data_IF_264481483198
#
_entry.id   IF_264481483198
#
_cell.length_a   1.000
_cell.length_b   1.000
_cell.length_c   1.000
_cell.angle_alpha   90.00
_cell.angle_beta   90.00
_cell.angle_gamma   90.00
#
_symmetry.space_group_name_H-M   'P 1'
#
loop_
_entity.id
_entity.type
_entity.pdbx_description
1 polymer ?
#
# COMPACT_ATOMS: atom_id res chain seq x y z
N UNK A 1 -16.81 0.24 2.68
CA UNK A 1 -16.13 1.23 3.48
C UNK A 1 -17.54 2.64 3.56
N UNK A 2 -16.76 3.03 5.31
CA UNK A 2 -17.73 3.57 6.16
C UNK A 2 -17.91 4.94 6.10
N UNK A 3 -18.20 5.57 4.58
CA UNK A 3 -18.08 6.92 4.57
C UNK A 3 -19.09 7.45 4.14
N UNK A 4 -20.12 8.46 4.28
CA UNK A 4 -21.15 9.10 3.39
C UNK A 4 -20.53 9.97 2.33
N UNK A 5 -21.80 10.69 1.47
CA UNK A 5 -21.30 11.27 0.76
C UNK A 5 -20.30 13.29 0.96
N UNK A 6 -21.06 13.05 2.14
CA UNK A 6 -20.75 14.18 2.86
C UNK A 6 -19.45 14.24 3.03
N UNK A 7 -19.21 13.38 3.98
CA UNK A 7 -17.52 12.96 4.40
C UNK A 7 -16.49 12.91 3.26
N UNK A 8 -16.97 12.14 2.03
CA UNK A 8 -15.76 12.12 0.82
C UNK A 8 -15.80 13.14 0.30
N UNK A 9 -17.08 13.97 0.12
CA UNK A 9 -16.70 15.72 0.06
C UNK A 9 -15.74 16.76 0.77
N UNK A 10 -16.06 16.51 2.33
CA UNK A 10 -15.20 17.03 3.11
C UNK A 10 -13.78 16.42 3.00
N UNK A 11 -13.10 15.16 3.03
CA UNK A 11 -12.15 14.55 2.80
C UNK A 11 -11.02 15.08 1.41
N UNK A 12 -11.75 14.92 0.66
CA UNK A 12 -11.68 16.18 -1.22
C UNK A 12 -11.43 17.02 -1.49
N UNK A 13 -11.47 18.15 -0.63
CA UNK A 13 -12.13 19.52 -0.60
C UNK A 13 -12.94 19.96 -1.34
N UNK A 14 -13.78 19.39 -1.56
CA UNK A 14 -14.86 19.38 -2.74
C UNK A 14 -15.45 20.57 -3.18
N UNK A 15 -15.35 21.19 -4.48
CA UNK A 15 -15.24 22.59 -4.99
C UNK A 15 -17.10 22.86 -5.27
N UNK A 16 -17.80 21.97 -4.70
CA UNK A 16 -19.36 22.57 -5.21
C UNK A 16 -20.02 21.95 -3.80
N UNK A 17 -21.50 22.48 -3.36
CA UNK A 17 -22.31 22.27 -2.34
C UNK A 17 -23.11 21.07 -2.72
N UNK A 18 -22.40 20.02 -1.91
CA UNK A 18 -23.25 18.58 -1.30
C UNK A 18 -24.28 18.33 -0.52
N UNK A 19 -24.90 19.50 -0.07
CA UNK A 19 -25.57 19.29 1.18
C UNK A 19 -27.03 19.11 0.73
N UNK A 20 -27.35 19.17 -0.84
CA UNK A 20 -28.73 18.71 -1.30
C UNK A 20 -28.56 16.80 -1.18
N UNK A 21 -27.77 16.59 -1.27
CA UNK A 21 -27.70 14.87 -1.47
C UNK A 21 -27.74 14.22 -0.27
N UNK A 22 -28.82 13.32 -0.50
CA UNK A 22 -28.74 12.22 0.65
C UNK A 22 -27.57 11.14 1.17
N UNK A 23 -27.61 12.42 2.46
CA UNK A 23 -25.84 11.47 3.15
C UNK A 23 -25.92 9.99 3.57
N UNK A 24 -25.91 9.05 2.63
CA UNK A 24 -26.12 7.37 2.71
C UNK A 24 -24.45 7.36 3.05
N UNK A 25 -24.74 6.31 3.56
CA UNK A 25 -23.30 5.42 3.58
C UNK A 25 -22.82 4.99 1.96
N UNK A 26 -21.75 4.91 1.84
CA UNK A 26 -21.47 4.14 0.46
C UNK A 26 -19.98 2.91 0.84
N UNK A 27 -20.67 2.30 -0.37
CA UNK A 27 -20.33 0.63 -0.35
C UNK A 27 -19.34 0.80 -0.74
N UNK A 28 -18.36 1.09 -1.61
CA UNK A 28 -17.01 1.31 -2.21
C UNK A 28 -16.58 2.28 -2.82
N UNK A 29 -15.19 2.82 -3.38
CA UNK A 29 -14.81 3.31 -4.20
C UNK A 29 -14.21 2.84 -5.69
N UNK A 30 -14.98 3.37 -6.88
CA UNK A 30 -14.39 1.98 -8.13
C UNK A 30 -14.76 2.75 -8.97
N UNK A 31 -13.00 2.37 -9.63
CA UNK A 31 -12.51 3.34 -10.79
C UNK A 31 -13.02 2.68 -12.38
N UNK A 32 -13.12 1.25 -12.42
CA UNK A 32 -14.22 0.84 -13.61
C UNK A 32 -15.33 1.04 -13.34
N UNK A 33 -16.41 1.09 -14.93
CA UNK A 33 -17.54 1.37 -14.21
C UNK A 33 -18.76 0.10 -15.04
N UNK A 34 -17.66 -0.96 -15.00
CA UNK A 34 -18.12 -1.83 -15.09
C UNK A 34 -18.58 -2.89 -13.96
N UNK A 35 -17.40 -2.65 -13.02
CA UNK A 35 -17.44 -3.33 -11.62
C UNK A 35 -18.40 -2.36 -10.46
N UNK A 36 -18.63 -0.82 -10.60
CA UNK A 36 -19.30 -0.33 -9.97
C UNK A 36 -20.99 -1.07 -9.73
N UNK A 37 -21.97 -1.12 -8.79
CA UNK A 37 -22.71 -1.68 -7.70
C UNK A 37 -23.55 -0.63 -6.96
N UNK A 38 -24.44 -1.09 -6.84
CA UNK A 38 -25.48 -0.20 -5.67
C UNK A 38 -24.92 0.68 -4.89
N UNK A 39 -24.92 1.72 -4.69
CA UNK A 39 -24.20 2.37 -3.21
C UNK A 39 -22.89 2.70 -3.63
N UNK A 40 -22.44 2.71 -4.41
CA UNK A 40 -20.63 3.33 -5.16
C UNK A 40 -20.85 4.44 -5.34
N UNK A 41 -19.55 4.88 -4.60
CA UNK A 41 -18.89 6.26 -5.34
C UNK A 41 -18.14 5.70 -6.90
N UNK A 42 -17.81 6.59 -7.60
CA UNK A 42 -17.44 6.40 -9.26
C UNK A 42 -16.39 7.24 -8.98
N UNK A 43 -15.23 7.18 -9.64
CA UNK A 43 -14.20 7.26 -9.69
C UNK A 43 -13.15 7.50 -11.06
N UNK A 44 -13.80 8.16 -11.68
CA UNK A 44 -13.29 8.54 -13.11
C UNK A 44 -11.75 9.01 -13.76
N UNK A 45 -10.91 7.79 -13.13
CA UNK A 45 -9.57 8.28 -13.17
C UNK A 45 -9.34 7.96 -15.25
N UNK A 46 -8.53 9.16 -15.03
CA UNK A 46 -7.88 9.25 -16.71
C UNK A 46 -6.59 8.05 -16.70
N UNK A 47 -6.93 7.39 -18.10
CA UNK A 47 -5.87 6.43 -18.36
C UNK A 47 -5.83 6.52 -19.62
N UNK A 48 -5.85 5.15 -20.36
CA UNK A 48 -5.91 5.50 -22.21
C UNK A 48 -7.16 6.18 -22.69
N UNK A 49 -8.61 6.08 -21.79
CA UNK A 49 -9.60 6.98 -21.96
C UNK A 49 -9.57 7.89 -20.86
N UNK A 50 -10.47 8.69 -21.07
CA UNK A 50 -10.71 9.96 -19.93
C UNK A 50 -12.06 8.78 -18.88
N UNK A 51 -11.96 8.84 -17.96
CA UNK A 51 -13.09 7.99 -17.23
C UNK A 51 -14.50 8.54 -16.83
N UNK A 52 -14.34 9.90 -16.90
CA UNK A 52 -15.35 10.53 -17.46
C UNK A 52 -16.30 10.23 -18.27
N UNK A 53 -16.21 10.37 -19.37
CA UNK A 53 -17.28 9.78 -20.37
C UNK A 53 -17.63 8.08 -20.25
N UNK A 54 -17.50 7.58 -19.04
CA UNK A 54 -18.13 6.11 -18.43
C UNK A 54 -19.42 6.63 -17.37
N UNK A 55 -19.38 7.89 -16.64
CA UNK A 55 -20.21 8.65 -15.60
C UNK A 55 -22.06 7.81 -16.16
N UNK A 56 -22.05 8.08 -17.04
CA UNK A 56 -23.39 7.75 -17.26
C UNK A 56 -23.47 5.91 -17.01
N UNK A 57 -22.77 5.14 -17.99
CA UNK A 57 -22.51 4.07 -17.19
C UNK A 57 -22.45 3.18 -16.06
N UNK A 58 -21.32 4.36 -15.55
CA UNK A 58 -21.32 4.12 -13.96
C UNK A 58 -22.84 3.98 -12.87
N UNK A 59 -23.30 5.26 -13.23
CA UNK A 59 -24.70 5.67 -13.15
C UNK A 59 -25.88 4.51 -13.18
N UNK A 60 -26.12 4.41 -14.42
CA UNK A 60 -26.91 2.96 -14.86
C UNK A 60 -26.37 1.54 -14.36
N UNK A 61 -25.49 1.37 -13.97
CA UNK A 61 -24.90 0.18 -12.90
C UNK A 61 -24.68 0.55 -11.22
N UNK A 62 -25.27 1.86 -11.07
CA UNK A 62 -25.77 1.97 -9.10
C UNK A 62 -24.70 2.44 -8.93
N UNK A 63 -24.18 3.58 -9.32
CA UNK A 63 -23.62 4.47 -8.40
C UNK A 63 -24.16 5.61 -8.14
N UNK A 64 -24.05 5.94 -7.20
CA UNK A 64 -24.88 7.05 -6.44
C UNK A 64 -24.68 8.62 -6.46
N UNK A 65 -22.95 8.53 -6.73
CA UNK A 65 -22.28 9.72 -6.45
C UNK A 65 -21.17 9.56 -7.60
N UNK A 66 -20.34 10.83 -8.17
CA UNK A 66 -19.36 10.19 -8.55
C UNK A 66 -18.36 11.81 -8.43
N UNK A 67 -17.09 11.67 -8.38
CA UNK A 67 -15.93 12.56 -8.36
C UNK A 67 -15.80 13.29 -9.82
N UNK A 68 -15.58 14.44 -9.84
CA UNK A 68 -15.42 14.88 -11.29
C UNK A 68 -14.65 16.12 -11.15
N UNK A 69 -14.29 16.25 -12.13
CA UNK A 69 -13.13 17.44 -12.38
C UNK A 69 -13.74 18.81 -13.33
N UNK A 70 -15.43 18.62 -13.91
CA UNK A 70 -16.43 19.36 -14.24
C UNK A 70 -17.80 19.17 -13.53
N UNK A 71 -18.72 20.06 -14.16
CA UNK A 71 -19.91 19.90 -13.33
C UNK A 71 -20.73 18.59 -14.78
N UNK A 72 -21.46 17.89 -14.05
CA UNK A 72 -22.16 16.71 -14.50
C UNK A 72 -23.28 17.21 -13.75
N UNK A 73 -24.24 17.43 -15.44
CA UNK A 73 -25.99 17.77 -15.17
C UNK A 73 -26.40 15.88 -15.43
N UNK A 74 -27.78 15.92 -14.28
CA UNK A 74 -28.34 14.90 -14.32
C UNK A 74 -27.72 13.99 -12.81
N UNK A 75 -27.05 14.10 -12.82
CA UNK A 75 -26.22 12.94 -11.79
C UNK A 75 -25.40 13.83 -10.75
N UNK A 76 -25.55 13.45 -8.92
CA UNK A 76 -25.17 13.77 -7.87
C UNK A 76 -23.20 13.25 -8.17
N UNK A 77 -22.61 14.73 -8.06
CA UNK A 77 -21.15 14.73 -7.99
C UNK A 77 -20.45 15.91 -7.52
N UNK A 78 -19.36 15.08 -6.80
CA UNK A 78 -18.23 16.17 -5.83
C UNK A 78 -17.35 16.83 -7.11
N UNK A 79 -17.44 17.86 -7.11
CA UNK A 79 -16.05 18.62 -8.13
C UNK A 79 -14.84 18.76 -7.38
N UNK A 80 -14.04 18.39 -7.71
CA UNK A 80 -12.75 18.19 -7.65
C UNK A 80 -11.44 19.13 -8.60
N UNK A 81 -10.60 19.10 -8.02
CA UNK A 81 -9.47 20.24 -9.09
C UNK A 81 -9.14 19.11 -9.73
N UNK A 82 -8.64 17.63 -9.56
CA UNK A 82 -8.30 16.75 -10.20
C UNK A 82 -8.42 15.45 -9.26
N UNK A 83 -8.88 14.97 -9.82
CA UNK A 83 -9.50 13.14 -9.66
C UNK A 83 -9.04 12.06 -9.26
N UNK A 84 -7.54 12.16 -9.48
CA UNK A 84 -6.65 10.98 -8.95
C UNK A 84 -6.08 11.80 -7.16
N UNK A 85 -5.42 12.86 -7.54
CA UNK A 85 -5.18 13.28 -5.92
C UNK A 85 -6.49 13.52 -5.06
N UNK A 86 -7.64 13.97 -5.69
CA UNK A 86 -8.63 13.48 -4.57
C UNK A 86 -9.14 12.08 -4.33
N UNK A 87 -8.77 11.12 -4.64
CA UNK A 87 -9.07 9.88 -4.75
C UNK A 87 -7.84 8.91 -3.73
N UNK A 88 -6.61 9.87 -3.58
CA UNK A 88 -5.42 9.74 -2.93
C UNK A 88 -6.02 10.94 -1.65
N UNK A 89 -6.08 11.30 -1.23
CA UNK A 89 -6.95 12.11 -0.05
C UNK A 89 -7.93 11.34 0.83
N UNK A 90 -8.88 10.76 -0.41
CA UNK A 90 -9.80 10.07 0.37
C UNK A 90 -9.68 8.76 0.86
N UNK A 91 -8.28 8.52 0.25
CA UNK A 91 -7.94 6.97 0.86
C UNK A 91 -6.89 7.29 2.63
N UNK A 92 -6.23 8.76 2.02
CA UNK A 92 -5.16 9.11 3.18
C UNK A 92 -6.17 9.60 4.38
N UNK A 93 -7.53 10.11 4.33
CA UNK A 93 -8.20 10.31 5.33
C UNK A 93 -9.26 8.84 5.61
N UNK A 94 -9.79 8.28 4.83
CA UNK A 94 -10.19 6.61 5.33
C UNK A 94 -9.26 5.93 6.49
N UNK A 95 -7.93 5.78 5.98
CA UNK A 95 -6.85 5.50 6.77
C UNK A 95 -7.02 6.13 7.97
N UNK A 96 -7.15 7.60 8.33
CA UNK A 96 -6.87 8.27 9.30
C UNK A 96 -8.00 7.88 10.41
N UNK A 97 -9.39 7.99 9.25
CA UNK A 97 -10.62 7.53 10.31
C UNK A 97 -10.45 6.55 10.93
N UNK A 98 -10.15 5.46 10.62
CA UNK A 98 -10.32 3.72 10.93
C UNK A 98 -9.28 3.66 11.74
N UNK A 99 -7.90 4.88 11.85
CA UNK A 99 -6.48 3.57 12.75
C UNK A 99 -6.26 2.62 12.93
N UNK A 100 -6.59 1.79 11.29
CA UNK A 100 -6.13 0.46 11.09
C UNK A 100 -4.47 1.00 11.14
N UNK A 101 -3.67 -0.05 11.74
CA UNK A 101 -2.00 -0.37 11.64
C UNK A 101 -1.90 -0.74 10.48
N UNK A 102 -0.88 0.29 9.60
CA UNK A 102 -0.09 -0.08 8.23
C UNK A 102 1.25 -0.63 8.30
N UNK A 103 1.49 -1.87 7.70
CA UNK A 103 2.47 -2.23 7.50
C UNK A 103 2.96 -2.03 5.75
N UNK A 104 4.03 -1.72 5.56
CA UNK A 104 4.68 -1.46 4.49
C UNK A 104 5.51 -2.13 3.86
N UNK A 105 5.56 -2.81 2.73
CA UNK A 105 6.73 -3.78 2.33
C UNK A 105 7.24 -2.91 0.74
N UNK A 106 8.33 -2.59 0.48
CA UNK A 106 9.15 -2.06 -0.59
C UNK A 106 10.12 -3.19 -0.72
N UNK A 107 10.61 -2.92 -2.54
CA UNK A 107 12.36 -3.82 -2.49
C UNK A 107 12.51 -4.02 -4.03
N UNK A 108 13.27 -4.47 -4.36
CA UNK A 108 13.51 -4.68 -5.64
C UNK A 108 13.02 -5.96 -5.99
N UNK A 109 13.27 -6.93 -5.24
CA UNK A 109 12.65 -8.11 -5.24
C UNK A 109 11.63 -8.61 -4.13
N UNK A 110 11.25 -9.77 -3.99
CA UNK A 110 10.70 -10.16 -2.55
C UNK A 110 9.85 -9.47 -1.74
N UNK A 111 9.54 -8.45 -2.28
CA UNK A 111 8.16 -7.38 -1.96
C UNK A 111 6.81 -8.39 -2.21
N UNK A 112 6.23 -8.83 -3.06
CA UNK A 112 4.75 -9.67 -2.91
C UNK A 112 5.30 -10.76 -1.78
N UNK A 113 5.91 -11.55 -1.81
CA UNK A 113 6.30 -12.91 -1.12
C UNK A 113 6.28 -12.62 0.30
N UNK A 114 7.04 -11.18 0.67
CA UNK A 114 7.03 -10.60 1.98
C UNK A 114 6.30 -10.39 2.67
N UNK A 115 4.99 -9.36 1.68
CA UNK A 115 3.68 -9.04 1.69
C UNK A 115 2.96 -10.29 2.43
N UNK A 116 2.78 -11.05 1.35
CA UNK A 116 1.90 -12.48 1.75
C UNK A 116 2.49 -13.49 3.10
N UNK A 117 3.59 -13.35 3.11
CA UNK A 117 4.07 -13.94 4.71
C UNK A 117 3.87 -12.96 6.17
N UNK A 118 3.77 -11.81 5.74
CA UNK A 118 3.68 -11.07 7.08
C UNK A 118 2.21 -10.89 7.11
N UNK A 119 1.44 -10.64 5.90
CA UNK A 119 -0.05 -10.83 6.05
C UNK A 119 -0.50 -12.14 6.48
N UNK A 120 -0.28 -13.11 6.29
CA UNK A 120 -0.78 -14.24 6.49
C UNK A 120 0.08 -14.34 8.00
N UNK A 121 1.05 -14.20 8.68
CA UNK A 121 1.30 -14.41 9.78
C UNK A 121 0.30 -13.51 10.92
N UNK A 122 0.01 -11.93 10.50
CA UNK A 122 -0.67 -11.35 10.92
C UNK A 122 -2.10 -12.09 11.20
N UNK A 123 -2.70 -12.96 9.87
CA UNK A 123 -4.04 -13.11 9.95
C UNK A 123 -3.86 -14.36 10.88
N UNK A 124 -3.23 -14.70 11.73
CA UNK A 124 -3.12 -15.82 12.81
C UNK A 124 -4.16 -15.00 13.89
N UNK A 125 -3.79 -13.72 14.15
CA UNK A 125 -4.07 -12.70 15.32
C UNK A 125 -5.10 -12.09 15.37
N UNK A 126 -4.91 -11.44 13.94
CA UNK A 126 -5.74 -10.39 13.55
C UNK A 126 -6.56 -10.01 11.96
N UNK A 127 -7.59 -9.58 12.23
CA UNK A 127 -8.37 -9.18 11.03
C UNK A 127 -7.23 -8.64 9.99
N UNK A 128 -6.70 -9.24 9.10
CA UNK A 128 -5.77 -8.91 8.64
C UNK A 128 -6.15 -8.82 6.85
N UNK A 129 -6.12 -7.45 6.33
CA UNK A 129 -6.26 -6.92 4.88
C UNK A 129 -5.04 -6.90 3.93
N UNK A 130 -4.58 -6.85 2.82
CA UNK A 130 -3.50 -6.55 2.07
C UNK A 130 -3.39 -6.34 0.52
N UNK A 131 -2.50 -5.59 -0.21
CA UNK A 131 -2.78 -5.42 -1.56
C UNK A 131 -2.77 -6.74 -1.94
N UNK A 132 -3.67 -6.30 -3.17
CA UNK A 132 -4.48 -7.98 -4.12
C UNK A 132 -3.37 -7.71 -5.33
N UNK A 133 -3.16 -8.39 -5.85
CA UNK A 133 -2.36 -8.48 -7.46
C UNK A 133 -1.00 -7.11 -7.03
N UNK A 134 -1.17 -6.50 -8.15
CA UNK A 134 -0.07 -5.05 -8.63
C UNK A 134 -0.77 -3.98 -8.36
N UNK A 135 -1.58 -3.20 -6.93
CA UNK A 135 -2.23 -2.72 -6.95
C UNK A 135 -1.23 -1.71 -5.74
N UNK A 136 -0.27 -1.76 -6.61
CA UNK A 136 1.31 -0.92 -5.59
C UNK A 136 2.04 0.43 -5.78
N UNK A 137 0.55 0.81 -6.91
CA UNK A 137 1.15 2.33 -7.37
C UNK A 137 0.37 3.28 -6.71
N UNK A 138 0.36 4.64 -6.88
CA UNK A 138 -0.53 5.83 -6.99
C UNK A 138 -1.92 5.68 -7.09
N UNK A 139 -2.39 4.67 -7.69
CA UNK A 139 -3.95 4.47 -8.27
C UNK A 139 -4.62 2.72 -7.10
N UNK A 140 -3.22 1.96 -7.21
CA UNK A 140 -3.45 0.83 -6.48
C UNK A 140 -3.33 0.65 -4.98
N UNK A 141 -2.67 1.62 -4.87
CA UNK A 141 -2.70 2.07 -2.79
C UNK A 141 -4.14 2.92 -2.19
N UNK A 142 -4.62 3.43 -3.17
CA UNK A 142 -5.63 4.26 -2.48
C UNK A 142 -7.04 3.35 -2.82
N UNK A 143 -6.64 2.36 -3.61
CA UNK A 143 -8.16 1.08 -4.20
C UNK A 143 -7.80 0.24 -3.34
N UNK A 144 -6.96 -0.40 -2.58
CA UNK A 144 -6.49 -1.45 -1.59
C UNK A 144 -7.45 -0.85 -0.26
N UNK A 145 -6.74 0.51 -0.15
CA UNK A 145 -7.10 0.70 1.16
C UNK A 145 -8.72 1.09 1.03
N UNK A 146 -9.57 1.68 0.25
CA UNK A 146 -11.13 2.13 0.22
C UNK A 146 -12.02 0.62 0.00
N UNK A 147 -10.97 -0.58 -0.25
CA UNK A 147 -11.66 -1.55 -0.89
C UNK A 147 -11.76 -2.63 0.88
N UNK A 148 -10.37 -2.07 1.24
CA UNK A 148 -10.74 -3.39 2.71
C UNK A 148 -12.03 -3.48 3.80
N UNK A 149 -11.98 -4.13 3.87
CA UNK A 149 -13.08 -4.77 4.75
C UNK A 149 -12.89 -4.01 6.06
N UNK A 150 -14.39 -3.24 6.79
CA UNK A 150 -14.78 -2.63 7.56
C UNK A 150 -13.93 -2.63 9.03
N UNK A 151 -13.65 -3.73 9.03
CA UNK A 151 -13.26 -4.62 10.34
C UNK A 151 -11.85 -5.10 10.33
N UNK A 152 -11.12 -4.73 9.46
CA UNK A 152 -9.96 -4.52 9.21
C UNK A 152 -8.95 -4.08 9.96
N UNK A 153 -8.04 -4.98 11.07
CA UNK A 153 -7.18 -4.49 12.47
C UNK A 153 -5.49 -3.96 11.63
N UNK A 154 -5.69 -4.74 10.95
CA UNK A 154 -3.72 -4.56 10.23
C UNK A 154 -4.18 -4.69 8.60
N UNK A 155 -3.55 -3.61 7.98
CA UNK A 155 -3.44 -3.31 6.87
C UNK A 155 -1.94 -3.86 6.07
N UNK A 156 -1.47 -4.57 5.41
CA UNK A 156 -0.41 -4.95 4.13
C UNK A 156 -0.39 -3.83 2.82
N UNK A 157 0.81 -3.03 2.91
CA UNK A 157 0.61 -2.89 1.86
C UNK A 157 1.64 -2.65 0.98
N UNK A 158 1.96 -3.60 -0.38
CA UNK A 158 2.88 -3.22 -1.35
C UNK A 158 3.47 -1.97 -1.24
N UNK A 159 4.81 -1.32 -1.84
CA UNK A 159 4.88 -0.25 -2.23
C UNK A 159 5.76 -0.33 -3.67
N UNK A 160 5.37 -0.02 -4.99
CA UNK A 160 6.03 -0.44 -5.87
C UNK A 160 7.01 1.02 -6.22
N UNK A 161 8.23 0.92 -7.22
CA UNK A 161 8.76 2.17 -7.56
C UNK A 161 9.16 1.90 -9.07
N UNK A 162 8.57 3.04 -9.62
CA UNK A 162 8.99 2.72 -11.05
C UNK A 162 10.01 4.55 -11.49
N UNK A 163 9.70 5.54 -10.56
CA UNK A 163 10.76 6.36 -10.77
C UNK A 163 11.06 7.39 -9.09
N UNK A 164 11.61 7.72 -8.58
CA UNK A 164 12.18 8.49 -7.81
C UNK A 164 11.10 9.46 -7.40
N UNK A 165 10.96 9.17 -5.85
CA UNK A 165 9.75 9.81 -5.16
C UNK A 165 8.18 8.99 -5.28
N UNK A 166 7.86 7.92 -5.95
CA UNK A 166 6.88 7.19 -6.04
C UNK A 166 6.65 6.62 -4.57
N UNK A 167 7.67 6.23 -4.21
CA UNK A 167 7.80 5.22 -2.93
C UNK A 167 7.21 6.77 -1.59
N UNK A 168 7.74 7.99 -2.13
CA UNK A 168 7.46 9.13 -1.68
C UNK A 168 5.91 9.36 -0.95
N UNK A 169 5.42 9.35 -2.09
CA UNK A 169 3.80 9.76 -2.33
C UNK A 169 3.28 8.88 -1.48
N UNK A 170 3.60 6.93 -1.88
CA UNK A 170 2.89 6.24 -0.99
C UNK A 170 2.94 6.12 0.69
N UNK A 171 4.19 6.49 0.81
CA UNK A 171 4.09 6.07 2.40
C UNK A 171 4.19 7.74 2.73
N UNK A 172 3.65 9.15 2.17
CA UNK A 172 3.28 10.15 2.86
C UNK A 172 1.75 9.69 3.23
N UNK A 173 1.21 8.73 2.15
CA UNK A 173 -0.71 8.51 1.68
C UNK A 173 -1.00 7.75 2.88
N UNK A 174 0.40 6.72 2.97
CA UNK A 174 -0.05 5.19 4.08
C UNK A 174 0.18 5.51 5.75
N UNK A 175 1.08 6.49 5.97
CA UNK A 175 1.79 6.77 7.45
C UNK A 175 2.27 5.37 7.95
N UNK A 176 2.92 4.62 7.59
CA UNK A 176 2.73 3.18 7.81
C UNK A 176 3.95 3.12 9.47
N UNK A 177 3.36 2.34 10.64
CA UNK A 177 3.37 2.05 11.41
C UNK A 177 5.25 0.77 11.62
N UNK A 178 4.87 0.11 10.32
CA UNK A 178 6.39 -0.75 10.26
C UNK A 178 6.14 -0.49 9.15
N UNK A 179 7.66 -0.38 8.37
CA UNK A 179 8.30 -0.70 7.04
C UNK A 179 9.10 -1.73 6.73
N UNK A 180 9.07 -2.26 5.47
CA UNK A 180 10.02 -3.17 5.22
C UNK A 180 10.27 -2.62 3.82
N UNK A 181 12.31 -2.84 3.44
CA UNK A 181 13.18 -2.69 2.43
C UNK A 181 13.86 -4.17 2.26
N UNK A 182 13.04 -5.24 1.44
CA UNK A 182 13.71 -6.14 1.33
C UNK A 182 15.13 -6.79 0.65
N UNK A 183 14.59 -5.98 -0.51
CA UNK A 183 15.88 -5.92 -1.23
C UNK A 183 16.30 -4.11 -2.05
N UNK A 184 17.43 -4.05 -2.12
CA UNK A 184 17.91 -3.18 -3.10
C UNK A 184 19.36 -3.81 -4.15
N UNK A 185 18.29 -4.13 -5.26
CA UNK A 185 18.86 -4.96 -6.89
C UNK A 185 19.22 -3.54 -7.83
N UNK A 186 19.16 -4.37 -9.25
CA UNK A 186 19.40 -3.68 -10.06
C UNK A 186 18.00 -3.52 -10.80
N UNK A 187 16.87 -3.97 -10.08
CA UNK A 187 15.78 -3.91 -10.68
C UNK A 187 15.49 -2.54 -11.35
N UNK A 188 14.98 -2.01 -12.79
CA UNK A 188 14.44 -0.99 -13.41
C UNK A 188 15.54 -0.15 -13.20
N UNK A 189 17.09 -0.49 -14.02
CA UNK A 189 17.88 0.14 -14.55
C UNK A 189 17.92 1.56 -15.61
N UNK A 190 16.49 0.98 -15.93
CA UNK A 190 15.98 1.67 -17.40
C UNK A 190 15.63 2.92 -16.96
N UNK A 191 15.08 3.21 -15.67
CA UNK A 191 14.72 4.78 -14.93
C UNK A 191 15.10 5.28 -14.25
N UNK A 192 16.70 5.03 -13.47
CA UNK A 192 17.40 4.95 -12.66
C UNK A 192 18.59 5.05 -13.29
N UNK A 193 20.06 5.85 -12.68
CA UNK A 193 21.11 6.51 -12.92
C UNK A 193 21.90 4.83 -12.84
N UNK A 194 22.06 4.15 -11.54
CA UNK A 194 22.35 3.85 -10.85
C UNK A 194 21.88 3.35 -9.60
N UNK A 195 22.74 1.98 -9.11
CA UNK A 195 21.70 1.19 -7.81
C UNK A 195 21.68 2.26 -6.42
N UNK A 196 22.79 3.62 -5.91
CA UNK A 196 22.35 4.31 -5.05
C UNK A 196 20.79 5.06 -5.01
N UNK A 197 20.38 5.74 -6.50
CA UNK A 197 19.29 6.26 -6.56
C UNK A 197 18.06 4.89 -6.59
N UNK A 198 18.26 3.62 -6.62
CA UNK A 198 17.31 2.58 -5.99
C UNK A 198 17.24 2.51 -4.76
N UNK A 199 18.61 2.60 -3.89
CA UNK A 199 18.43 2.81 -2.78
C UNK A 199 17.72 4.02 -2.12
N UNK A 200 17.61 5.23 -2.41
CA UNK A 200 17.57 6.36 -2.18
C UNK A 200 15.52 6.41 -2.25
N UNK A 201 15.41 5.91 -3.66
CA UNK A 201 14.00 5.64 -4.25
C UNK A 201 13.14 4.91 -2.84
N UNK A 202 13.89 3.78 -2.27
CA UNK A 202 13.23 2.47 -1.74
C UNK A 202 13.03 3.17 -0.33
N UNK A 203 14.05 3.86 0.42
CA UNK A 203 14.24 4.49 1.65
C UNK A 203 13.39 5.77 1.89
N UNK A 204 13.28 6.16 0.65
CA UNK A 204 11.77 6.85 0.64
C UNK A 204 10.30 6.32 1.08
N UNK A 205 10.14 4.92 1.93
CA UNK A 205 9.25 4.19 2.49
C UNK A 205 9.21 4.85 4.27
N UNK A 206 10.37 5.50 4.81
CA UNK A 206 10.59 6.25 6.00
C UNK A 206 9.74 7.15 5.92
N UNK A 207 9.54 7.83 4.55
CA UNK A 207 8.98 9.97 5.05
C UNK A 207 8.00 9.79 5.42
N UNK A 208 6.73 8.83 5.44
CA UNK A 208 5.28 8.99 5.77
C UNK A 208 5.20 8.43 7.28
N UNK A 209 6.52 7.89 7.40
CA UNK A 209 6.54 6.85 9.45
C UNK A 209 6.91 7.74 10.35
N UNK A 210 5.54 7.64 11.54
CA UNK A 210 5.94 8.46 12.57
C UNK A 210 7.61 8.44 13.07
N UNK A 211 8.04 8.94 14.17
CA UNK A 211 8.98 8.87 15.07
C UNK A 211 8.96 7.81 15.50
N UNK A 212 10.09 7.27 15.93
CA UNK A 212 10.56 5.66 16.41
C UNK A 212 9.42 4.56 15.45
N UNK A 213 9.02 4.88 14.78
CA UNK A 213 8.39 3.64 13.95
C UNK A 213 9.25 2.83 13.63
N UNK A 214 9.08 1.50 13.27
CA UNK A 214 9.86 0.51 13.31
C UNK A 214 10.46 0.34 11.46
N UNK A 215 11.54 0.60 10.86
CA UNK A 215 12.09 0.08 9.67
C UNK A 215 13.00 -0.77 9.81
N UNK A 216 12.88 -2.12 8.98
CA UNK A 216 13.61 -3.09 8.67
C UNK A 216 14.35 -3.08 7.20
N UNK A 217 15.81 -2.81 7.02
CA UNK A 217 16.44 -2.51 6.31
C UNK A 217 17.72 -3.53 6.16
N UNK A 218 17.99 -4.18 4.52
CA UNK A 218 18.95 -5.16 4.55
C UNK A 218 20.28 -4.49 5.18
N UNK A 219 21.45 -4.95 5.39
CA UNK A 219 22.96 -4.58 6.00
C UNK A 219 23.76 -4.69 4.38
N UNK A 220 23.25 -3.52 3.87
CA UNK A 220 23.94 -3.38 2.47
C UNK A 220 24.28 -1.99 2.60
N UNK A 221 25.48 -1.58 2.64
CA UNK A 221 26.47 -0.16 2.31
C UNK A 221 25.76 0.45 1.59
N UNK A 222 24.90 0.06 0.81
CA UNK A 222 24.63 0.93 -0.39
C UNK A 222 23.20 2.18 0.05
N UNK A 223 22.11 1.30 1.54
CA UNK A 223 21.35 1.64 1.90
C UNK A 223 21.71 3.32 3.29
N UNK A 224 23.10 2.91 4.10
CA UNK A 224 23.70 3.86 5.14
C UNK A 224 23.34 5.11 5.21
N UNK A 225 23.83 5.50 3.55
CA UNK A 225 23.61 7.18 3.12
C UNK A 225 22.19 7.56 3.20
N UNK A 226 21.34 6.23 3.02
CA UNK A 226 19.65 6.93 3.11
C UNK A 226 18.77 6.35 4.49
N UNK A 227 19.49 5.99 5.81
CA UNK A 227 18.71 5.65 6.50
C UNK A 227 17.80 6.36 7.44
N UNK A 228 16.41 6.71 7.94
CA UNK A 228 16.38 7.58 8.50
C UNK A 228 16.80 7.51 10.02
N UNK A 229 16.80 9.10 10.73
CA UNK A 229 17.39 9.28 11.80
C UNK A 229 16.46 9.07 13.01
N UNK A 230 14.99 9.33 12.46
CA UNK A 230 13.62 9.18 13.43
C UNK A 230 13.05 8.10 14.01
N UNK A 231 13.75 7.10 13.06
CA UNK A 231 12.88 6.01 13.18
C UNK A 231 13.65 5.05 13.80
N UNK A 232 13.45 4.15 14.19
CA UNK A 232 13.92 2.60 14.98
C UNK A 232 14.55 1.74 13.80
N UNK A 233 15.62 2.14 13.57
CA UNK A 233 15.78 1.14 11.94
C UNK A 233 16.60 -0.18 12.66
N UNK A 234 16.26 -1.52 11.96
CA UNK A 234 16.51 -2.46 12.30
C UNK A 234 16.94 -3.39 10.98
N UNK A 235 18.63 -3.67 11.23
CA UNK A 235 19.39 -3.85 10.29
C UNK A 235 19.11 -5.69 9.78
N UNK A 236 18.98 -6.33 8.81
CA UNK A 236 19.06 -7.57 8.48
C UNK A 236 20.23 -7.79 7.23
N UNK A 237 20.55 -9.47 7.72
CA UNK A 237 21.30 -10.25 6.69
C UNK A 237 22.47 -10.85 7.54
N UNK A 238 23.68 -11.07 6.69
CA UNK A 238 24.56 -11.52 7.21
C UNK A 238 25.92 -10.52 7.64
N UNK A 239 25.70 -10.81 9.48
CA UNK A 239 26.29 -9.98 10.58
C UNK A 239 25.69 -8.99 11.10
N UNK A 240 24.55 -8.88 10.21
CA UNK A 240 23.63 -7.94 11.01
C UNK A 240 23.12 -8.28 12.37
N UNK A 241 21.76 -7.46 12.98
CA UNK A 241 21.65 -7.65 13.84
C UNK A 241 20.59 -8.90 13.92
N UNK A 242 19.30 -8.63 12.92
CA UNK A 242 18.92 -10.09 12.09
C UNK A 242 19.47 -11.06 11.23
N UNK A 243 20.12 -12.15 11.74
CA UNK A 243 19.63 -13.09 10.70
C UNK A 243 19.89 -14.52 10.90
N UNK A 244 19.87 -15.04 9.58
CA UNK A 244 19.32 -16.69 9.69
C UNK A 244 20.86 -17.77 10.48
N UNK A 245 20.83 -18.24 11.57
CA UNK A 245 22.14 -18.74 12.04
C UNK A 245 21.95 -20.55 11.60
N UNK A 246 20.66 -20.56 10.99
CA UNK A 246 20.92 -22.32 10.28
C UNK A 246 20.06 -22.23 9.56
N UNK A 247 20.01 -23.06 8.12
CA UNK A 247 19.35 -23.23 6.76
C UNK A 247 19.49 -24.68 6.50
N UNK A 248 18.25 -25.19 6.14
CA UNK A 248 18.78 -26.23 5.66
C UNK A 248 17.57 -26.84 4.34
N UNK A 249 17.85 -26.45 2.73
CA UNK A 249 17.10 -26.57 1.68
C UNK A 249 16.82 -27.79 1.56
N UNK A 250 15.80 -28.54 0.62
CA UNK A 250 15.80 -29.56 0.14
C UNK A 250 15.00 -29.33 -0.97
N UNK A 251 14.61 -30.48 -1.92
CA UNK A 251 13.92 -30.60 -3.29
C UNK A 251 12.78 -29.81 -3.27
N UNK A 252 11.75 -29.49 -1.91
CA UNK A 252 10.70 -29.02 -2.34
C UNK A 252 10.72 -28.08 -0.56
N UNK A 253 11.31 -27.90 0.05
CA UNK A 253 10.90 -27.05 1.24
C UNK A 253 12.35 -26.32 1.73
N UNK A 254 12.50 -25.96 2.61
CA UNK A 254 13.33 -25.34 3.69
C UNK A 254 13.28 -25.41 4.96
N UNK A 255 13.97 -25.30 5.73
CA UNK A 255 14.23 -25.31 6.95
C UNK A 255 15.02 -24.01 7.79
N UNK A 256 14.75 -23.04 8.32
CA UNK A 256 15.55 -21.91 8.56
C UNK A 256 15.47 -21.63 10.31
N UNK A 257 16.45 -21.38 11.07
CA UNK A 257 16.69 -20.66 11.97
C UNK A 257 17.36 -18.84 12.09
N UNK A 258 16.59 -18.47 13.07
CA UNK A 258 17.01 -17.20 12.34
C UNK A 258 17.46 -16.68 14.43
N UNK A 259 18.37 -15.87 14.66
CA UNK A 259 19.01 -15.77 15.57
C UNK A 259 17.48 -15.20 16.98
N UNK A 260 16.57 -14.73 16.32
CA UNK A 260 15.50 -14.59 17.42
C UNK A 260 14.77 -15.40 17.54
N UNK A 261 14.15 -16.16 16.63
CA UNK A 261 13.31 -17.52 16.71
C UNK A 261 13.57 -18.25 17.73
N UNK A 262 13.08 -18.99 18.82
CA UNK A 262 13.33 -20.35 19.73
C UNK A 262 13.24 -21.69 19.17
N UNK A 263 12.75 -21.38 17.87
CA UNK A 263 12.76 -22.59 17.16
C UNK A 263 12.71 -22.56 15.72
N UNK A 264 13.26 -23.25 14.78
CA UNK A 264 13.47 -23.32 13.33
C UNK A 264 11.74 -23.55 12.77
N UNK A 265 12.03 -22.65 11.61
CA UNK A 265 10.52 -22.44 11.21
C UNK A 265 10.75 -23.49 9.54
N UNK A 266 9.45 -24.12 8.90
CA UNK A 266 9.94 -25.18 7.77
C UNK A 266 8.86 -23.99 6.65
N UNK A 267 9.33 -24.04 5.67
CA UNK A 267 8.63 -23.49 4.77
C UNK A 267 8.46 -24.35 3.44
N UNK A 268 7.52 -24.69 2.92
CA UNK A 268 7.18 -25.54 2.06
C UNK A 268 7.07 -24.62 0.53
N UNK A 269 8.59 -23.82 0.34
CA UNK A 269 8.97 -23.33 -0.52
C UNK A 269 10.86 -23.46 -0.41
N UNK A 270 11.36 -23.34 -2.01
CA UNK A 270 12.56 -23.07 -2.24
C UNK A 270 13.43 -21.50 -1.96
N UNK A 271 14.73 -21.84 -2.50
CA UNK A 271 15.36 -20.94 -2.53
C UNK A 271 16.04 -19.59 -1.35
N UNK A 272 17.06 -19.96 -0.77
CA UNK A 272 17.57 -18.95 0.32
C UNK A 272 16.45 -17.56 0.49
N UNK A 273 16.43 -17.32 -0.42
CA UNK A 273 15.72 -15.65 -0.54
C UNK A 273 14.42 -16.02 -0.04
N UNK A 274 13.87 -16.84 0.17
CA UNK A 274 12.48 -17.17 0.70
C UNK A 274 12.76 -17.18 2.28
N UNK A 275 13.76 -17.71 2.88
CA UNK A 275 14.34 -17.73 4.13
C UNK A 275 14.37 -16.18 5.05
N UNK A 276 15.15 -15.58 3.91
CA UNK A 276 14.87 -14.15 4.43
C UNK A 276 13.75 -13.12 4.24
N UNK A 277 13.01 -13.91 3.51
CA UNK A 277 11.55 -12.93 3.41
C UNK A 277 10.45 -13.47 4.78
N UNK A 278 10.70 -14.73 5.05
CA UNK A 278 9.98 -15.07 6.12
C UNK A 278 10.43 -14.90 7.51
N UNK A 279 12.35 -14.85 7.14
CA UNK A 279 12.42 -14.34 8.30
C UNK A 279 12.39 -12.77 8.94
N UNK A 280 12.04 -12.06 8.14
CA UNK A 280 11.70 -10.50 8.58
C UNK A 280 10.34 -10.19 8.42
N UNK A 281 9.39 -11.29 7.80
CA UNK A 281 8.24 -11.05 8.19
C UNK A 281 7.43 -11.96 9.37
N UNK A 282 8.60 -12.33 9.93
CA UNK A 282 8.64 -13.02 11.42
C UNK A 282 9.27 -12.38 12.48
N UNK A 283 9.48 -11.20 12.08
CA UNK A 283 10.19 -10.46 13.35
C UNK A 283 9.50 -8.37 13.93
#
# INVERSE_FOLDING_TARGET
>A
MKLTIHEVARAVDAKNDVTGYADSPLVKAEFDSRLIGPGDLFVPLKGARDGHDFIETAFENGAVVTLSEKEVEGHPYILVDDVLTAFQALAAYYLQKTGVDVFAVTGSNGKTTTKDMLAHLLSTSYKTYKTQGNYNNEIGLPYTVLHMPDDTEKLVLEMGQDHLGDIHLLSELAHPKTAIVTLVGEAHLAFFKDRSEIAKGKLQIADGMGKGALLLAPADPIVEDYLPADQKVVRFGPGAELKITDLIERKDSLTFKANFLEQALDLPVTGKYNATNAMIASY
#
